data_IF_589149334184
#
_entry.id   IF_589149334184
#
_cell.length_a   1.000
_cell.length_b   1.000
_cell.length_c   1.000
_cell.angle_alpha   90.00
_cell.angle_beta   90.00
_cell.angle_gamma   90.00
#
_symmetry.space_group_name_H-M   'P 1'
#
loop_
_entity.id
_entity.type
_entity.pdbx_description
1 polymer ?
#
# COMPACT_ATOMS: atom_id res chain seq x y z
N UNK A 1 1.04 -17.89 54.72
CA UNK A 1 2.45 -16.95 54.09
C UNK A 1 1.66 -16.17 52.90
N UNK A 2 2.11 -14.80 53.22
CA UNK A 2 1.79 -13.69 52.08
C UNK A 2 2.72 -14.02 50.96
N UNK A 3 2.67 -14.45 50.09
CA UNK A 3 3.53 -14.13 48.72
C UNK A 3 3.18 -13.03 47.71
N UNK A 4 4.18 -11.79 47.88
CA UNK A 4 4.31 -10.26 47.62
C UNK A 4 4.97 -10.78 45.83
N UNK A 5 4.18 -10.98 44.99
CA UNK A 5 4.62 -10.77 43.34
C UNK A 5 5.41 -9.21 43.03
N UNK A 6 6.40 -8.95 43.48
CA UNK A 6 7.24 -8.23 42.52
C UNK A 6 7.07 -7.54 41.11
N UNK A 7 6.42 -6.64 40.69
CA UNK A 7 6.06 -6.65 39.44
C UNK A 7 7.44 -5.77 39.01
N UNK A 8 8.23 -6.23 38.67
CA UNK A 8 9.33 -5.24 37.82
C UNK A 8 8.93 -4.86 36.41
N UNK A 9 8.57 -3.40 36.67
CA UNK A 9 8.14 -2.24 35.27
C UNK A 9 9.51 -2.54 34.18
N UNK A 10 9.04 -3.32 33.10
CA UNK A 10 10.03 -3.22 32.15
C UNK A 10 9.90 -1.43 31.37
N UNK A 11 11.03 -0.73 31.99
CA UNK A 11 10.92 0.30 31.45
C UNK A 11 11.64 0.92 30.16
N UNK A 12 10.29 0.28 29.10
CA UNK A 12 11.40 0.27 27.53
C UNK A 12 11.57 1.60 26.97
N UNK A 13 12.14 2.50 26.57
CA UNK A 13 11.80 3.79 25.86
C UNK A 13 11.34 3.89 24.39
N UNK A 14 11.25 2.46 23.86
CA UNK A 14 10.29 2.48 22.72
C UNK A 14 9.18 2.55 22.58
N UNK A 15 8.11 2.50 23.79
CA UNK A 15 7.02 2.42 23.78
C UNK A 15 6.14 3.57 24.04
N UNK A 16 6.77 4.73 24.67
CA UNK A 16 6.73 6.52 24.53
C UNK A 16 6.03 6.97 24.13
N UNK A 17 5.81 6.78 22.80
CA UNK A 17 5.66 7.27 21.53
C UNK A 17 4.07 7.26 21.52
N UNK A 18 3.02 6.18 21.64
CA UNK A 18 1.86 5.97 21.36
C UNK A 18 1.04 6.52 22.44
N UNK A 19 1.64 6.97 22.99
CA UNK A 19 0.45 7.32 24.30
C UNK A 19 0.19 8.59 24.70
N UNK A 20 0.26 9.56 23.63
CA UNK A 20 0.31 11.09 23.73
C UNK A 20 -0.10 11.75 22.62
N UNK A 21 -1.94 11.19 22.28
CA UNK A 21 -2.41 12.48 21.49
C UNK A 21 -4.02 11.67 22.20
N UNK A 22 -4.49 12.81 23.22
CA UNK A 22 -5.91 12.29 23.27
C UNK A 22 -6.15 14.19 22.37
N UNK A 23 -7.24 14.08 21.89
CA UNK A 23 -7.48 15.39 20.76
C UNK A 23 -9.31 14.97 20.19
N UNK A 24 -9.94 15.31 20.90
CA UNK A 24 -11.55 15.70 20.66
C UNK A 24 -12.19 15.15 19.01
N UNK A 25 -12.87 14.26 19.00
CA UNK A 25 -13.67 13.72 17.71
C UNK A 25 -14.64 15.31 16.89
N UNK A 26 -13.45 15.65 15.70
CA UNK A 26 -14.38 16.54 15.02
C UNK A 26 -15.17 15.41 13.74
N UNK A 27 -16.35 15.64 13.70
CA UNK A 27 -17.02 15.11 12.84
C UNK A 27 -16.68 15.60 11.50
N UNK A 28 -16.11 14.87 10.69
CA UNK A 28 -15.81 15.08 9.31
C UNK A 28 -16.93 13.95 8.26
N UNK A 29 -17.44 14.94 7.65
CA UNK A 29 -18.39 15.01 6.50
C UNK A 29 -18.10 14.28 5.50
N UNK A 30 -18.16 13.08 5.60
CA UNK A 30 -17.58 11.97 3.79
C UNK A 30 -18.29 12.51 2.82
N UNK A 31 -17.62 13.48 2.32
CA UNK A 31 -18.38 14.17 0.85
C UNK A 31 -18.27 12.60 0.38
N UNK A 32 -18.97 12.83 -1.17
CA UNK A 32 -19.66 11.21 -2.06
C UNK A 32 -18.72 11.35 -2.75
N UNK A 33 -17.13 10.57 -3.14
CA UNK A 33 -16.91 9.75 -3.96
C UNK A 33 -15.81 8.67 -3.52
N UNK A 34 -16.10 7.13 -2.88
CA UNK A 34 -16.26 5.90 -2.65
C UNK A 34 -17.10 5.23 -3.59
N UNK A 35 -17.67 5.29 -4.51
CA UNK A 35 -18.80 4.09 -5.28
C UNK A 35 -18.08 3.49 -6.31
N UNK A 36 -16.60 2.34 -6.12
CA UNK A 36 -16.13 1.71 -6.98
C UNK A 36 -15.66 0.65 -5.98
N UNK A 37 -16.46 0.14 -6.13
CA UNK A 37 -16.75 -1.25 -4.65
C UNK A 37 -16.16 -2.38 -5.69
N UNK A 38 -15.66 -2.81 -5.96
CA UNK A 38 -15.37 -3.73 -7.10
C UNK A 38 -15.75 -5.09 -6.86
N UNK A 39 -16.41 -6.06 -6.56
CA UNK A 39 -17.06 -7.15 -5.80
C UNK A 39 -16.27 -7.72 -6.64
N UNK A 40 -15.48 -8.74 -5.38
CA UNK A 40 -14.53 -9.43 -5.08
C UNK A 40 -15.79 -10.66 -5.15
N UNK A 41 -15.79 -11.44 -6.23
CA UNK A 41 -16.46 -12.92 -5.72
C UNK A 41 -15.67 -14.04 -6.08
N UNK A 42 -15.75 -14.27 -4.76
CA UNK A 42 -14.85 -15.63 -4.32
C UNK A 42 -16.26 -16.69 -4.47
N UNK A 43 -15.43 -17.77 -5.45
CA UNK A 43 -16.63 -18.86 -5.26
C UNK A 43 -15.69 -20.19 -4.20
N UNK A 44 -15.89 -20.08 -3.83
CA UNK A 44 -15.78 -21.02 -2.78
C UNK A 44 -16.97 -21.95 -2.31
N UNK A 45 -16.90 -23.10 -2.76
CA UNK A 45 -17.54 -24.06 -2.84
C UNK A 45 -16.97 -25.07 -1.74
N UNK A 46 -17.92 -25.23 -0.41
CA UNK A 46 -17.91 -25.88 1.00
C UNK A 46 -18.85 -27.42 0.60
N UNK A 47 -18.17 -28.17 -0.07
CA UNK A 47 -18.92 -29.22 -0.20
C UNK A 47 -18.30 -30.19 1.23
N UNK A 48 -19.47 -30.40 2.04
CA UNK A 48 -19.58 -31.09 2.85
C UNK A 48 -19.26 -32.46 3.06
N UNK A 49 -17.42 -32.84 3.78
CA UNK A 49 -17.34 -34.13 3.87
C UNK A 49 -17.54 -34.82 5.30
N UNK A 50 -19.05 -34.65 5.26
CA UNK A 50 -19.98 -35.60 6.18
C UNK A 50 -19.05 -37.08 6.17
N UNK A 51 -18.35 -37.96 7.76
CA UNK A 51 -18.18 -38.91 7.40
C UNK A 51 -19.04 -39.96 6.93
N UNK A 52 -19.57 -40.82 6.25
CA UNK A 52 -19.85 -41.97 6.25
C UNK A 52 -19.12 -42.95 5.81
N UNK A 53 -19.15 -44.18 6.69
CA UNK A 53 -18.78 -45.30 7.34
C UNK A 53 -19.20 -46.27 6.09
N UNK A 54 -17.86 -47.18 6.06
CA UNK A 54 -18.44 -48.72 5.58
C UNK A 54 -19.89 -49.15 4.82
N UNK A 55 -20.26 -49.57 3.32
CA UNK A 55 -20.69 -50.99 3.32
C UNK A 55 -20.25 -51.27 1.63
N UNK A 56 -19.49 -52.56 1.09
CA UNK A 56 -19.62 -53.45 0.18
C UNK A 56 -20.50 -53.11 -0.62
N UNK A 57 -20.45 -53.33 -2.14
CA UNK A 57 -20.87 -54.58 -3.00
C UNK A 57 -20.31 -53.64 -4.55
N UNK A 58 -19.98 -55.18 -5.68
CA UNK A 58 -19.70 -55.61 -6.70
C UNK A 58 -20.13 -54.66 -7.66
N UNK A 59 -19.66 -54.39 -8.67
CA UNK A 59 -20.32 -54.30 -10.04
C UNK A 59 -19.64 -53.47 -10.83
N UNK A 60 -18.12 -53.64 -11.78
CA UNK A 60 -17.80 -53.37 -12.94
C UNK A 60 -18.00 -52.01 -13.78
N UNK A 61 -16.78 -51.73 -13.96
CA UNK A 61 -16.60 -51.02 -15.12
C UNK A 61 -17.25 -49.59 -15.93
N UNK A 62 -16.68 -48.51 -15.57
CA UNK A 62 -16.50 -47.62 -17.16
C UNK A 62 -15.22 -46.61 -16.78
N UNK A 63 -14.09 -46.93 -17.60
CA UNK A 63 -12.88 -46.74 -17.55
C UNK A 63 -12.83 -45.39 -18.66
N UNK A 64 -13.14 -44.15 -18.39
CA UNK A 64 -13.07 -42.61 -19.11
C UNK A 64 -11.53 -42.28 -18.23
N UNK A 65 -10.59 -42.81 -19.16
CA UNK A 65 -9.16 -42.08 -18.81
C UNK A 65 -10.05 -40.55 -19.03
N UNK A 66 -9.55 -39.56 -18.29
CA UNK A 66 -8.99 -38.58 -18.15
C UNK A 66 -7.58 -38.54 -17.52
N UNK A 67 -6.76 -38.83 -19.06
CA UNK A 67 -5.60 -38.11 -18.68
C UNK A 67 -5.74 -36.99 -18.90
N UNK A 68 -5.27 -36.49 -17.56
CA UNK A 68 -5.19 -34.97 -16.78
C UNK A 68 -4.09 -35.27 -16.10
N UNK A 69 -2.90 -34.66 -16.44
CA UNK A 69 -1.87 -34.03 -15.66
C UNK A 69 -1.85 -34.42 -14.11
N UNK A 70 -1.77 -35.45 -13.63
CA UNK A 70 -1.32 -36.05 -12.25
C UNK A 70 0.03 -36.53 -12.21
N UNK A 71 0.71 -35.42 -12.62
CA UNK A 71 1.86 -35.55 -11.89
C UNK A 71 1.56 -35.85 -10.23
N UNK A 72 2.24 -37.31 -9.89
CA UNK A 72 1.90 -36.81 -8.08
C UNK A 72 3.09 -36.14 -7.45
N UNK A 73 1.71 -34.87 -7.16
CA UNK A 73 3.35 -33.43 -6.56
C UNK A 73 3.25 -34.58 -5.08
N UNK A 74 4.63 -34.67 -4.93
CA UNK A 74 5.13 -35.45 -3.65
C UNK A 74 4.45 -34.37 -2.52
N UNK A 75 4.42 -34.99 -1.64
CA UNK A 75 4.00 -34.44 -0.61
C UNK A 75 5.36 -33.69 0.21
N UNK A 76 5.48 -32.49 0.43
CA UNK A 76 6.17 -31.84 1.30
C UNK A 76 6.12 -32.35 2.23
N UNK A 77 7.58 -32.64 2.94
CA UNK A 77 7.70 -33.21 4.60
C UNK A 77 7.62 -31.29 5.47
N UNK A 78 7.40 -31.56 6.37
CA UNK A 78 7.04 -30.07 7.57
C UNK A 78 8.63 -29.52 7.01
N UNK A 79 9.97 -30.30 7.37
CA UNK A 79 11.02 -29.24 7.30
C UNK A 79 11.71 -28.38 6.33
N UNK A 80 11.00 -29.66 4.99
CA UNK A 80 10.63 -28.78 3.48
C UNK A 80 9.86 -27.72 3.28
N UNK A 81 8.78 -27.77 4.06
CA UNK A 81 7.39 -26.34 3.65
C UNK A 81 8.35 -25.38 5.18
N UNK A 82 8.79 -25.70 6.23
CA UNK A 82 9.84 -24.30 6.85
C UNK A 82 10.52 -23.87 6.41
N UNK A 83 11.47 -24.93 5.45
CA UNK A 83 12.43 -24.09 4.98
C UNK A 83 12.65 -23.02 3.72
N UNK A 84 11.44 -23.74 2.63
CA UNK A 84 10.51 -22.89 1.61
C UNK A 84 9.89 -21.50 2.13
N UNK A 85 8.88 -22.04 2.87
CA UNK A 85 8.46 -20.28 3.88
C UNK A 85 9.55 -19.82 4.51
N UNK A 86 10.36 -20.08 4.64
CA UNK A 86 11.72 -19.19 5.19
C UNK A 86 12.15 -18.43 4.51
N UNK A 87 12.33 -19.43 3.17
CA UNK A 87 13.06 -18.72 2.11
C UNK A 87 12.09 -17.71 1.19
N UNK A 88 10.84 -17.89 1.31
CA UNK A 88 9.98 -16.88 0.22
C UNK A 88 9.67 -15.37 1.25
N UNK A 89 9.63 -15.80 2.91
CA UNK A 89 9.27 -14.60 3.36
C UNK A 89 10.59 -13.90 3.74
N UNK A 90 11.90 -14.20 3.38
CA UNK A 90 13.43 -13.37 3.19
C UNK A 90 12.84 -12.74 1.60
N UNK A 91 13.06 -13.23 0.96
CA UNK A 91 12.83 -12.93 -0.59
C UNK A 91 11.97 -11.68 -0.69
N UNK A 92 10.53 -11.92 0.47
CA UNK A 92 9.55 -10.57 0.21
C UNK A 92 10.03 -9.90 1.25
N UNK A 93 10.83 -10.21 2.08
CA UNK A 93 11.33 -8.98 2.93
C UNK A 93 12.52 -7.92 1.83
N UNK A 94 13.44 -8.79 1.40
CA UNK A 94 14.19 -7.83 -0.03
C UNK A 94 13.75 -7.16 -0.57
N UNK A 95 12.18 -7.92 -1.20
CA UNK A 95 11.81 -6.87 -2.03
C UNK A 95 10.92 -5.67 -1.21
N UNK A 96 10.42 -5.98 -0.08
CA UNK A 96 9.40 -5.35 0.26
C UNK A 96 10.58 -4.04 1.01
N UNK A 97 11.73 -4.54 0.88
CA UNK A 97 12.83 -3.24 1.38
C UNK A 97 13.64 -2.28 0.25
N UNK A 98 13.48 -3.18 -0.93
CA UNK A 98 13.39 -2.21 -2.19
C UNK A 98 12.12 -1.28 -2.69
N UNK A 99 11.36 -1.98 -2.72
CA UNK A 99 10.21 -0.79 -2.77
C UNK A 99 10.04 0.12 -2.00
N UNK A 100 10.54 -0.02 -0.77
CA UNK A 100 10.11 1.22 0.20
C UNK A 100 11.82 2.02 -0.17
N UNK A 101 12.72 1.78 -0.59
CA UNK A 101 13.72 2.63 -0.95
C UNK A 101 13.22 3.33 -2.38
N UNK A 102 12.42 2.53 -3.29
CA UNK A 102 12.04 3.40 -4.52
C UNK A 102 10.77 4.08 -4.30
N UNK A 103 9.82 3.99 -3.07
CA UNK A 103 9.25 5.15 -2.67
C UNK A 103 9.65 6.23 -2.00
N UNK A 104 10.99 6.12 -1.21
CA UNK A 104 11.57 7.34 -0.75
C UNK A 104 12.33 8.02 -1.84
N UNK A 105 12.61 7.56 -3.22
CA UNK A 105 13.39 8.16 -4.29
C UNK A 105 12.48 9.01 -4.85
N UNK A 106 11.37 7.83 -5.24
CA UNK A 106 9.84 9.00 -6.08
C UNK A 106 9.80 10.14 -5.20
N UNK A 107 9.79 9.80 -4.17
CA UNK A 107 9.19 10.90 -2.83
C UNK A 107 10.26 12.28 -2.99
N UNK A 108 11.25 12.04 -3.09
CA UNK A 108 12.23 13.01 -3.06
C UNK A 108 12.26 13.26 -4.69
N UNK A 109 12.48 12.79 -5.84
CA UNK A 109 11.99 13.20 -6.86
C UNK A 109 10.98 14.21 -7.40
N UNK A 110 9.53 13.49 -6.80
CA UNK A 110 8.23 14.42 -6.48
C UNK A 110 8.80 16.38 -5.70
N UNK A 111 9.07 15.80 -4.41
CA UNK A 111 9.65 17.40 -3.92
C UNK A 111 10.27 17.83 -4.58
N UNK A 112 11.34 17.78 -5.15
CA UNK A 112 12.43 18.54 -6.57
C UNK A 112 11.88 19.10 -7.60
N UNK A 113 10.51 18.16 -8.44
CA UNK A 113 9.76 18.84 -9.09
C UNK A 113 8.97 20.01 -8.83
N UNK A 114 8.24 19.69 -7.29
CA UNK A 114 7.42 20.57 -6.67
C UNK A 114 8.32 22.20 -6.31
N UNK A 115 9.62 21.56 -6.02
CA UNK A 115 9.72 23.15 -5.71
C UNK A 115 10.63 23.64 -7.12
N UNK A 116 11.04 23.31 -8.10
CA UNK A 116 11.26 23.85 -9.55
C UNK A 116 10.36 24.08 -9.79
N UNK A 117 8.65 23.06 -9.77
CA UNK A 117 7.53 24.82 -10.42
C UNK A 117 7.09 25.63 -9.86
N UNK A 118 7.28 25.76 -8.62
CA UNK A 118 7.41 26.93 -7.76
C UNK A 118 8.43 27.95 -8.04
N UNK A 119 9.28 27.42 -8.72
CA UNK A 119 10.27 28.65 -9.21
C UNK A 119 9.72 29.06 -10.19
N UNK A 120 9.85 28.06 -11.50
CA UNK A 120 9.01 29.14 -12.76
C UNK A 120 7.73 29.89 -12.09
N UNK A 121 6.45 29.25 -11.64
CA UNK A 121 5.59 30.02 -11.60
C UNK A 121 6.17 31.57 -10.92
N UNK A 122 7.25 31.46 -9.91
CA UNK A 122 7.44 33.19 -9.43
C UNK A 122 8.13 33.64 -11.04
N UNK A 123 9.05 33.22 -11.04
CA UNK A 123 9.78 33.44 -12.28
C UNK A 123 8.36 34.15 -13.27
N UNK A 124 7.33 33.25 -13.48
CA UNK A 124 6.22 34.03 -14.56
C UNK A 124 5.85 34.99 -13.86
N UNK A 125 5.35 35.00 -12.78
CA UNK A 125 5.11 36.27 -12.26
C UNK A 125 5.78 37.49 -11.90
N UNK A 126 6.89 37.74 -12.08
CA UNK A 126 8.12 38.12 -12.61
C UNK A 126 8.05 38.77 -13.61
N UNK A 127 8.19 38.25 -14.97
CA UNK A 127 8.13 38.28 -15.56
C UNK A 127 6.64 39.22 -16.28
N UNK A 128 5.21 38.77 -15.61
CA UNK A 128 3.52 39.23 -16.12
C UNK A 128 4.06 40.64 -15.86
N UNK A 129 4.46 41.09 -14.50
CA UNK A 129 4.97 42.63 -13.95
C UNK A 129 5.95 43.20 -14.82
N UNK A 130 6.90 42.70 -15.21
CA UNK A 130 7.63 43.38 -15.86
C UNK A 130 7.46 43.63 -17.50
N UNK A 131 6.70 43.25 -17.85
CA UNK A 131 5.95 43.00 -19.02
C UNK A 131 4.82 44.23 -19.06
N UNK A 132 3.70 43.95 -17.78
CA UNK A 132 2.75 45.19 -17.60
C UNK A 132 3.42 46.41 -17.08
N UNK A 133 4.60 46.54 -16.57
CA UNK A 133 5.18 47.93 -16.09
C UNK A 133 6.03 48.72 -17.63
N UNK A 134 6.30 47.58 -18.34
CA UNK A 134 6.88 48.09 -19.59
C UNK A 134 5.83 48.57 -20.36
N UNK A 135 4.54 48.14 -20.92
CA UNK A 135 4.10 48.63 -21.66
C UNK A 135 3.29 49.80 -21.25
N UNK A 136 3.00 50.40 -19.76
CA UNK A 136 2.68 51.28 -19.23
C UNK A 136 3.72 52.67 -19.57
N UNK A 137 4.80 52.11 -19.80
CA UNK A 137 6.17 53.09 -19.93
C UNK A 137 6.26 53.90 -20.78
N UNK A 138 5.86 52.65 -22.03
CA UNK A 138 5.85 52.57 -23.27
C UNK A 138 4.84 53.53 -24.01
N UNK A 139 3.86 53.48 -23.45
CA UNK A 139 2.24 54.25 -23.39
C UNK A 139 2.56 55.75 -22.76
N UNK A 140 2.89 55.67 -21.42
CA UNK A 140 3.15 57.26 -21.12
C UNK A 140 4.24 57.85 -21.99
N UNK A 141 5.63 57.33 -22.40
CA UNK A 141 6.59 57.65 -23.42
C UNK A 141 5.61 58.26 -24.53
N UNK A 142 4.95 57.45 -24.89
CA UNK A 142 4.22 57.92 -26.28
C UNK A 142 3.48 58.92 -26.04
N UNK A 143 2.75 59.18 -25.04
CA UNK A 143 1.99 60.44 -24.94
C UNK A 143 2.92 61.65 -24.61
N UNK A 144 3.73 61.88 -24.13
CA UNK A 144 4.28 62.83 -23.86
C UNK A 144 5.22 63.45 -25.27
N UNK A 145 5.48 62.61 -26.11
CA UNK A 145 6.29 62.69 -27.59
C UNK A 145 5.11 63.43 -28.36
N UNK A 146 3.74 63.51 -27.72
CA UNK A 146 2.82 64.07 -28.97
C UNK A 146 2.02 64.96 -28.28
N UNK A 147 2.19 65.85 -27.09
CA UNK A 147 2.09 66.99 -26.79
C UNK A 147 3.33 67.65 -26.71
#
# INVERSE_FOLDING_TARGET
MKLTSQVTKLNHPSLRSFLSQKSTPQKMVLGDEFSRRKKFRSNFRVENLASDSNSSSDGETNSQKLSGVRGKRKIKTFPELVHETSTNTRKLEEETSALLRDLDSLRNQNLNTCRRLQRIQKLSCAVKQKMETFTINQTAAMQQSAS
#
